data_IF_113638905970
#
_entry.id   IF_113638905970
#
_cell.length_a   1.000
_cell.length_b   1.000
_cell.length_c   1.000
_cell.angle_alpha   90.00
_cell.angle_beta   90.00
_cell.angle_gamma   90.00
#
_symmetry.space_group_name_H-M   'P 1'
#
loop_
_entity.id
_entity.type
_entity.pdbx_description
1 polymer ?
#
# COMPACT_ATOMS: atom_id res chain seq x y z
N UNK A 1 3.18 2.13 -5.51
CA UNK A 1 4.49 2.29 -4.65
C UNK A 1 4.80 1.38 -4.47
N UNK A 2 6.02 0.99 -3.22
CA UNK A 2 6.66 0.21 -2.97
C UNK A 2 7.41 0.31 -1.52
N UNK A 3 7.09 -0.40 -0.59
CA UNK A 3 7.79 -0.10 0.79
C UNK A 3 8.65 -1.52 1.27
N UNK A 4 9.39 -1.54 2.60
CA UNK A 4 9.64 -2.91 3.29
C UNK A 4 8.98 -3.03 4.12
N UNK A 5 8.81 -4.34 4.40
CA UNK A 5 8.10 -4.84 5.84
C UNK A 5 9.18 -5.40 6.82
N UNK A 6 8.57 -5.38 8.42
CA UNK A 6 8.93 -5.41 9.28
C UNK A 6 8.62 -6.97 9.91
N UNK A 7 7.38 -7.55 8.87
CA UNK A 7 7.35 -8.67 9.31
C UNK A 7 6.94 -10.02 7.75
N UNK A 8 6.22 -11.02 7.90
CA UNK A 8 6.31 -11.52 6.41
C UNK A 8 5.55 -11.06 5.80
N UNK A 9 5.78 -11.08 4.52
CA UNK A 9 4.58 -11.53 3.34
C UNK A 9 3.15 -11.78 3.87
N UNK A 10 3.20 -12.89 4.08
CA UNK A 10 2.26 -13.30 4.54
C UNK A 10 1.34 -12.96 5.42
N UNK A 11 1.35 -12.17 6.67
CA UNK A 11 1.00 -11.58 7.91
C UNK A 11 0.94 -10.14 7.76
N UNK A 12 1.53 -9.70 6.67
CA UNK A 12 1.19 -8.11 6.24
C UNK A 12 0.20 -8.47 4.70
N UNK A 13 -0.21 -9.70 4.28
CA UNK A 13 -0.94 -9.66 3.08
C UNK A 13 -2.56 -9.76 3.72
N UNK A 14 -2.28 -10.41 5.33
CA UNK A 14 -3.64 -10.73 5.95
C UNK A 14 -4.42 -9.30 6.05
N UNK A 15 -3.50 -8.61 6.84
CA UNK A 15 -4.33 -7.21 7.36
C UNK A 15 -4.53 -6.34 6.34
N UNK A 16 -3.16 -6.15 5.17
CA UNK A 16 -4.30 -6.11 4.00
C UNK A 16 -5.03 -6.27 3.27
N UNK A 17 -5.45 -7.26 3.15
CA UNK A 17 -6.22 -7.83 2.49
C UNK A 17 -7.84 -8.08 3.09
N UNK A 18 -7.29 -7.62 4.57
CA UNK A 18 -8.57 -7.29 6.12
C UNK A 18 -9.15 -5.96 5.73
N UNK A 19 -8.29 -5.28 5.56
CA UNK A 19 -8.76 -3.64 4.81
C UNK A 19 -9.08 -3.56 3.63
N UNK A 20 -9.63 -4.24 3.16
CA UNK A 20 -9.68 -4.14 1.69
C UNK A 20 -10.80 -2.64 1.03
N UNK A 21 -11.86 -3.30 2.49
CA UNK A 21 -13.01 -2.35 3.06
C UNK A 21 -12.58 -0.74 2.40
N UNK A 22 -11.69 -0.24 3.20
CA UNK A 22 -10.97 0.95 3.39
C UNK A 22 -10.71 1.87 1.99
N UNK A 23 -10.17 0.50 1.61
CA UNK A 23 -9.73 1.20 0.00
C UNK A 23 -10.94 1.22 -1.11
N UNK A 24 -11.98 0.39 -0.80
CA UNK A 24 -13.38 0.91 -1.99
C UNK A 24 -13.89 1.88 -1.40
N UNK A 25 -13.78 2.10 -0.25
CA UNK A 25 -14.39 3.27 0.56
C UNK A 25 -13.72 4.67 0.08
N UNK A 26 -12.46 4.53 -0.24
CA UNK A 26 -11.69 5.57 -0.51
C UNK A 26 -11.64 5.82 -2.32
N UNK A 27 -12.61 4.78 -3.02
CA UNK A 27 -12.54 4.50 -4.60
C UNK A 27 -10.71 4.33 -5.10
N UNK A 28 -9.97 3.56 -3.99
CA UNK A 28 -8.95 2.95 -4.21
C UNK A 28 -9.07 1.95 -4.91
N UNK A 29 -8.74 1.77 -6.26
CA UNK A 29 -8.26 0.35 -6.98
C UNK A 29 -7.12 -0.71 -7.05
N UNK A 30 -7.20 -1.84 -6.72
CA UNK A 30 -6.02 -2.46 -6.64
C UNK A 30 -5.74 -3.06 -7.96
N UNK A 31 -4.28 -2.18 -8.71
CA UNK A 31 -4.46 -3.06 -9.88
C UNK A 31 -3.62 -4.40 -9.77
N UNK A 32 -2.63 -4.44 -8.74
CA UNK A 32 -1.66 -5.39 -8.45
C UNK A 32 -0.97 -5.25 -7.43
N UNK A 33 -1.18 -6.27 -6.20
CA UNK A 33 -0.12 -6.49 -5.13
C UNK A 33 0.76 -7.48 -5.10
N UNK A 34 2.03 -7.56 -4.86
CA UNK A 34 3.19 -8.31 -5.39
C UNK A 34 4.01 -8.26 -3.57
N UNK A 35 5.46 -9.32 -3.84
CA UNK A 35 6.13 -9.10 -3.24
C UNK A 35 7.67 -9.54 -4.06
N UNK A 36 8.38 -8.69 -3.70
CA UNK A 36 9.96 -9.00 -4.39
C UNK A 36 11.10 -9.20 -3.54
N UNK A 37 11.05 -10.75 -3.69
CA UNK A 37 12.10 -11.51 -2.61
C UNK A 37 13.57 -10.89 -2.76
N UNK A 38 13.93 -10.28 -4.01
CA UNK A 38 15.21 -9.73 -4.48
C UNK A 38 15.33 -8.53 -3.58
N UNK A 39 14.60 -7.81 -3.63
CA UNK A 39 14.52 -5.78 -3.12
C UNK A 39 13.94 -6.15 -1.47
N UNK A 40 13.25 -7.23 -0.89
CA UNK A 40 12.43 -7.69 0.14
C UNK A 40 11.49 -6.04 0.40
N UNK A 41 10.88 -6.36 -0.70
CA UNK A 41 9.85 -5.25 -1.13
C UNK A 41 8.51 -5.58 -1.21
N UNK A 42 7.47 -5.01 -0.87
CA UNK A 42 6.01 -4.92 -1.47
C UNK A 42 6.13 -4.09 -2.32
N UNK A 43 5.24 -4.34 -3.03
CA UNK A 43 4.97 -3.33 -4.66
C UNK A 43 3.36 -3.68 -4.51
N UNK A 44 2.71 -2.38 -4.83
CA UNK A 44 1.41 -2.15 -4.51
C UNK A 44 0.75 -1.21 -6.06
N UNK A 45 0.25 -1.31 -6.29
CA UNK A 45 -0.27 -0.41 -7.89
C UNK A 45 -1.81 -0.51 -7.75
N UNK A 46 -2.38 0.98 -7.45
CA UNK A 46 -3.38 1.38 -7.38
C UNK A 46 -4.00 1.93 -8.44
N UNK A 47 -5.16 2.40 -9.09
CA UNK A 47 -5.32 3.43 -9.96
C UNK A 47 -6.15 4.62 -8.64
N UNK A 48 -6.24 5.81 -8.48
CA UNK A 48 -6.78 6.59 -7.90
C UNK A 48 -7.26 7.51 -8.38
N UNK A 49 -8.20 8.41 -8.02
CA UNK A 49 -8.43 10.11 -8.79
C UNK A 49 -7.30 10.77 -8.69
N UNK A 50 -6.81 11.14 -7.37
CA UNK A 50 -5.61 11.75 -7.37
C UNK A 50 -4.24 11.47 -6.03
N UNK A 51 -3.65 12.11 -6.41
CA UNK A 51 -2.18 11.82 -5.15
C UNK A 51 -2.41 12.03 -3.78
N UNK A 52 -3.64 13.38 -3.68
CA UNK A 52 -4.22 13.89 -2.71
C UNK A 52 -5.21 12.61 -1.94
N UNK A 53 -6.13 12.11 -2.66
CA UNK A 53 -6.84 10.40 -2.11
C UNK A 53 -5.91 9.58 -1.84
N UNK A 54 -4.50 9.58 -2.26
CA UNK A 54 -3.90 8.35 -1.43
C UNK A 54 -2.94 8.62 -0.42
N UNK A 55 -2.72 10.37 -0.10
CA UNK A 55 -2.05 10.88 0.79
C UNK A 55 -2.82 10.75 2.59
N UNK A 56 -4.24 11.31 1.89
CA UNK A 56 -5.62 11.56 3.44
C UNK A 56 -5.60 10.20 3.36
N UNK A 57 -5.64 8.71 2.54
CA UNK A 57 -5.87 7.71 2.79
C UNK A 57 -4.73 6.87 3.79
N UNK A 58 -3.41 7.19 3.69
CA UNK A 58 -2.55 6.82 4.39
C UNK A 58 -2.33 7.52 5.32
N UNK A 59 -2.93 9.06 5.80
CA UNK A 59 -3.18 9.82 6.86
C UNK A 59 -4.33 9.04 8.20
N UNK A 60 -5.58 8.95 7.19
CA UNK A 60 -6.98 8.32 8.43
C UNK A 60 -6.59 6.93 8.39
N UNK A 61 -5.56 6.01 8.04
CA UNK A 61 -5.40 4.53 8.37
C UNK A 61 -3.91 4.28 8.35
N UNK A 62 -3.22 4.91 9.16
CA UNK A 62 -1.62 5.52 9.30
C UNK A 62 -1.43 4.28 10.13
N UNK A 63 -2.32 4.07 11.68
CA UNK A 63 -2.32 2.70 12.40
C UNK A 63 -2.50 1.34 12.06
N UNK A 64 -3.32 0.99 11.14
CA UNK A 64 -3.17 0.03 10.43
C UNK A 64 -2.61 -0.65 9.34
N UNK A 65 -2.00 0.29 8.54
CA UNK A 65 -0.65 0.87 7.91
C UNK A 65 0.57 0.03 8.67
N UNK A 66 0.81 0.84 9.91
CA UNK A 66 1.87 0.52 10.56
C UNK A 66 1.63 -0.77 11.56
N UNK A 67 0.84 -1.53 11.92
CA UNK A 67 0.57 -2.14 12.89
C UNK A 67 0.63 -3.40 11.91
N UNK A 68 -0.18 -3.53 10.30
CA UNK A 68 0.13 -4.55 9.32
C UNK A 68 1.98 -5.01 9.01
N UNK A 69 2.90 -4.59 9.73
CA UNK A 69 4.07 -4.25 9.51
C UNK A 69 4.70 -3.57 8.29
N UNK A 70 4.21 -2.71 7.72
CA UNK A 70 4.37 -1.39 6.84
C UNK A 70 5.30 -0.67 7.19
N UNK A 71 6.81 -0.94 6.91
CA UNK A 71 7.76 0.59 7.48
C UNK A 71 7.16 2.13 6.47
N UNK A 72 6.59 2.44 6.87
CA UNK A 72 5.65 3.79 6.21
C UNK A 72 7.14 4.71 5.74
N UNK A 73 8.02 4.79 6.50
CA UNK A 73 9.37 5.73 6.15
C UNK A 73 10.07 5.38 5.27
N UNK A 74 9.78 4.11 4.57
CA UNK A 74 10.42 3.52 3.44
C UNK A 74 9.79 3.66 2.20
N UNK A 75 8.18 4.22 1.96
CA UNK A 75 7.33 4.31 1.29
C UNK A 75 8.18 5.11 0.28
N UNK A 76 8.12 4.08 -1.26
CA UNK A 76 8.18 5.41 -2.13
C UNK A 76 6.69 4.74 -3.05
N UNK A 77 6.66 6.51 -3.61
CA UNK A 77 5.50 6.56 -4.52
C UNK A 77 6.07 7.07 -6.10
N UNK A 78 5.40 6.02 -6.52
CA UNK A 78 5.35 6.19 -8.33
C UNK A 78 4.50 6.34 -9.06
N UNK A 79 4.27 8.08 -10.03
CA UNK A 79 2.91 8.13 -10.49
C UNK A 79 3.40 7.43 -12.15
N UNK A 80 2.11 6.72 -12.44
CA UNK A 80 2.18 6.13 -13.93
C UNK A 80 1.64 7.35 -14.50
N UNK A 81 2.07 8.55 -15.47
CA UNK A 81 1.50 8.91 -15.79
C UNK A 81 1.47 8.73 -18.25
N UNK A 82 1.21 8.30 -18.38
CA UNK A 82 0.68 8.89 -19.81
C UNK A 82 2.20 9.50 -20.03
N UNK A 83 3.00 9.11 -21.42
CA UNK A 83 4.20 10.14 -21.26
C UNK A 83 3.74 11.10 -22.71
#
# INVERSE_FOLDING_TARGET
MNAELSTSYEEWKKVYDGHKWARDEANMKEILVGWCEEDQRIHVCFEVESMEVMQQFQEKHAEVIASSGHKQETTVVKVLSES
#
